data_IF_849005926733
#
_entry.id   IF_849005926733
#
_cell.length_a   1.000
_cell.length_b   1.000
_cell.length_c   1.000
_cell.angle_alpha   90.00
_cell.angle_beta   90.00
_cell.angle_gamma   90.00
#
_symmetry.space_group_name_H-M   'P 1'
#
loop_
_entity.id
_entity.type
_entity.pdbx_description
1 polymer ?
#
# COMPACT_ATOMS: atom_id res chain seq x y z
N UNK A 1 17.28 7.33 44.78
CA UNK A 1 17.15 6.78 43.11
C UNK A 1 18.72 7.05 42.40
N UNK A 2 18.87 8.31 42.38
CA UNK A 2 19.99 8.78 41.98
C UNK A 2 21.50 8.57 42.11
N UNK A 3 21.88 8.31 43.00
CA UNK A 3 22.93 7.91 44.13
C UNK A 3 23.74 6.76 43.57
N UNK A 4 22.68 6.08 43.39
CA UNK A 4 22.91 4.70 42.96
C UNK A 4 23.39 4.49 41.34
N UNK A 5 23.17 5.20 40.76
CA UNK A 5 23.05 5.11 39.12
C UNK A 5 24.65 5.74 38.80
N UNK A 6 24.93 6.54 39.93
CA UNK A 6 26.58 7.20 39.42
C UNK A 6 27.53 6.04 39.72
N UNK A 7 26.94 4.82 40.93
CA UNK A 7 28.03 4.23 41.25
C UNK A 7 27.90 3.01 40.01
N UNK A 8 27.64 2.75 39.62
CA UNK A 8 27.85 2.14 38.37
C UNK A 8 28.31 2.43 37.01
N UNK A 9 28.86 3.80 37.15
CA UNK A 9 29.60 4.32 36.07
C UNK A 9 30.94 3.63 35.55
N UNK A 10 31.37 3.16 34.56
CA UNK A 10 33.01 2.75 34.61
C UNK A 10 33.35 2.91 32.91
N UNK A 11 34.61 3.14 32.98
CA UNK A 11 35.19 3.50 31.72
C UNK A 11 35.59 2.68 30.53
N UNK A 12 35.35 0.93 31.04
CA UNK A 12 35.98 0.42 29.85
C UNK A 12 34.67 -0.35 29.63
N UNK A 13 33.61 0.05 29.81
CA UNK A 13 32.06 -0.43 29.01
C UNK A 13 31.51 0.79 28.61
N UNK A 14 32.08 1.94 28.71
CA UNK A 14 31.66 2.79 28.03
C UNK A 14 30.55 3.97 28.33
N UNK A 15 29.83 3.58 29.87
CA UNK A 15 29.15 3.90 30.53
C UNK A 15 29.00 5.19 31.14
N UNK A 16 30.49 5.66 31.61
CA UNK A 16 30.72 6.79 31.60
C UNK A 16 30.82 7.79 30.62
N UNK A 17 31.01 7.43 29.35
CA UNK A 17 31.21 8.51 28.48
C UNK A 17 29.58 8.91 27.58
N UNK A 18 28.97 7.91 27.81
CA UNK A 18 27.56 7.73 27.15
C UNK A 18 26.97 8.65 27.98
N UNK A 19 27.32 8.64 29.64
CA UNK A 19 26.22 9.46 30.69
C UNK A 19 27.25 11.11 30.58
N UNK A 20 28.29 11.48 30.32
CA UNK A 20 29.10 12.50 29.67
C UNK A 20 27.86 13.37 29.10
N UNK A 21 28.32 12.58 27.94
CA UNK A 21 27.73 12.98 26.55
C UNK A 21 26.39 12.91 26.40
N UNK A 22 25.37 12.42 27.63
CA UNK A 22 24.25 13.37 27.71
C UNK A 22 23.57 14.18 28.60
N UNK A 23 24.60 14.69 29.47
CA UNK A 23 24.78 15.74 29.93
C UNK A 23 25.54 16.57 29.42
N UNK A 24 26.57 16.88 28.68
CA UNK A 24 27.04 17.85 27.66
C UNK A 24 26.06 18.29 26.59
N UNK A 25 25.70 17.35 26.00
CA UNK A 25 24.53 17.39 24.72
C UNK A 25 23.33 18.25 25.39
N UNK A 26 23.22 19.59 24.61
CA UNK A 26 22.05 20.05 24.58
C UNK A 26 20.57 19.40 24.06
N UNK A 27 19.90 19.01 24.65
CA UNK A 27 18.83 18.45 24.33
C UNK A 27 17.55 19.98 23.64
N UNK A 28 17.04 19.48 22.33
CA UNK A 28 15.74 20.62 22.24
C UNK A 28 14.44 19.71 22.73
N UNK A 29 13.43 20.17 23.77
CA UNK A 29 12.38 19.70 24.07
C UNK A 29 11.45 19.65 22.31
N UNK A 30 11.48 18.30 22.22
CA UNK A 30 10.55 18.56 21.14
C UNK A 30 8.98 18.52 21.17
N UNK A 31 8.01 19.59 20.71
CA UNK A 31 6.98 20.18 21.35
C UNK A 31 5.92 19.05 20.91
N UNK A 32 5.09 19.33 21.51
CA UNK A 32 3.76 18.03 22.23
C UNK A 32 2.61 18.42 20.55
N UNK A 33 2.55 17.43 19.74
CA UNK A 33 1.53 17.48 18.69
C UNK A 33 0.25 18.41 19.63
N UNK A 34 -0.15 19.20 19.06
CA UNK A 34 -1.38 19.79 19.29
C UNK A 34 -2.42 19.91 18.12
N UNK A 35 -3.87 19.34 18.67
CA UNK A 35 -4.83 19.04 17.81
C UNK A 35 -5.17 20.59 17.20
N UNK A 36 -5.09 20.86 16.44
CA UNK A 36 -5.42 22.14 15.50
C UNK A 36 -6.63 22.86 15.56
N UNK A 37 -8.05 22.17 15.94
CA UNK A 37 -9.17 22.50 15.93
C UNK A 37 -9.24 23.43 17.88
N UNK A 38 -8.60 22.22 18.68
CA UNK A 38 -8.57 22.91 20.18
C UNK A 38 -7.48 23.37 21.17
N UNK A 39 -6.51 23.32 20.40
CA UNK A 39 -4.95 23.54 20.70
C UNK A 39 -4.48 22.64 21.89
N UNK A 40 -5.01 22.15 22.15
CA UNK A 40 -4.56 21.34 23.49
C UNK A 40 -3.67 19.97 22.40
N UNK A 41 -2.97 19.89 23.84
CA UNK A 41 -1.53 18.50 23.58
C UNK A 41 -2.51 17.43 23.27
N UNK A 42 -1.84 16.28 22.37
CA UNK A 42 -2.57 14.89 22.04
C UNK A 42 -1.95 13.82 22.64
N UNK A 43 -2.57 13.49 23.62
CA UNK A 43 -1.41 12.30 24.61
C UNK A 43 -1.63 10.53 24.22
N UNK A 44 -3.05 10.18 23.35
CA UNK A 44 -2.94 9.32 22.60
C UNK A 44 -2.34 8.76 21.08
N UNK A 45 -1.99 7.70 20.88
CA UNK A 45 -1.45 7.61 19.65
C UNK A 45 -2.41 7.66 18.45
N UNK A 46 -3.53 7.13 19.02
CA UNK A 46 -4.91 7.65 17.80
C UNK A 46 -5.20 9.19 18.07
N UNK A 47 -4.85 10.07 18.66
CA UNK A 47 -4.99 11.24 18.33
C UNK A 47 -3.84 12.01 17.36
N UNK A 48 -2.94 11.38 17.54
CA UNK A 48 -1.93 11.87 16.54
C UNK A 48 -1.93 11.26 15.59
N UNK A 49 -2.47 10.22 15.35
CA UNK A 49 -2.52 9.25 13.85
C UNK A 49 -3.49 10.16 13.21
N UNK A 50 -4.79 10.41 13.67
CA UNK A 50 -5.73 11.41 13.55
C UNK A 50 -5.53 12.79 12.52
N UNK A 51 -4.60 13.44 13.83
CA UNK A 51 -3.93 15.59 13.23
C UNK A 51 -2.85 15.13 11.68
N UNK A 52 -2.30 14.00 12.13
CA UNK A 52 -1.45 13.61 11.20
C UNK A 52 -1.79 13.45 9.84
N UNK A 53 -3.04 12.38 10.17
CA UNK A 53 -4.01 12.02 8.51
C UNK A 53 -4.41 13.28 7.73
N UNK A 54 -4.95 14.20 8.82
CA UNK A 54 -6.04 15.21 8.18
C UNK A 54 -4.88 16.49 7.88
N UNK A 55 -3.73 16.04 8.19
CA UNK A 55 -2.75 17.83 8.36
C UNK A 55 -2.40 17.30 6.75
N UNK A 56 -1.93 15.98 6.59
CA UNK A 56 -1.72 15.05 5.48
C UNK A 56 -2.79 14.93 4.33
N UNK A 57 -3.71 14.86 4.28
CA UNK A 57 -5.33 15.40 3.52
C UNK A 57 -5.17 16.67 2.83
N UNK A 58 -4.81 17.94 3.97
CA UNK A 58 -5.15 19.04 3.59
C UNK A 58 -3.87 19.68 2.47
N UNK A 59 -2.57 19.12 2.75
CA UNK A 59 -1.51 19.37 1.92
C UNK A 59 -1.57 19.00 1.01
N UNK A 60 -2.08 17.77 0.47
CA UNK A 60 -2.17 17.02 -0.78
C UNK A 60 -3.54 17.23 -1.59
N UNK A 61 -3.89 18.44 -2.02
CA UNK A 61 -5.02 18.78 -2.22
C UNK A 61 -4.52 18.52 -4.24
N UNK A 62 -5.60 17.65 -4.94
CA UNK A 62 -4.93 17.64 -6.13
C UNK A 62 -4.94 19.07 -6.60
N UNK A 63 -3.57 18.72 -7.50
CA UNK A 63 -3.41 20.33 -7.96
C UNK A 63 -4.12 20.55 -9.31
N UNK A 64 -4.31 21.66 -9.00
CA UNK A 64 -5.73 22.14 -10.69
C UNK A 64 -4.54 22.40 -11.73
N UNK A 65 -3.94 21.39 -12.04
CA UNK A 65 -2.76 21.56 -13.23
C UNK A 65 -3.68 20.37 -14.32
N UNK A 66 -4.87 20.44 -14.53
CA UNK A 66 -5.72 19.94 -15.27
C UNK A 66 -5.15 20.60 -16.79
N UNK A 67 -4.92 19.86 -18.08
CA UNK A 67 -4.43 20.21 -19.26
C UNK A 67 -5.50 19.63 -19.98
N UNK A 68 -6.71 20.41 -20.27
CA UNK A 68 -8.23 20.09 -20.78
C UNK A 68 -8.03 19.20 -22.52
N UNK A 69 -6.60 19.49 -22.56
CA UNK A 69 -6.48 18.45 -23.90
C UNK A 69 -6.00 17.13 -23.86
N UNK A 70 -5.58 17.12 -22.26
CA UNK A 70 -5.14 15.49 -22.11
C UNK A 70 -6.34 14.68 -21.50
N UNK A 71 -7.09 15.51 -20.53
CA UNK A 71 -8.21 14.87 -20.12
C UNK A 71 -9.56 14.61 -21.23
N UNK A 72 -9.92 15.33 -22.22
CA UNK A 72 -10.57 15.22 -23.45
C UNK A 72 -10.17 13.75 -24.01
N UNK A 73 -8.39 13.77 -24.44
CA UNK A 73 -8.24 12.75 -24.90
C UNK A 73 -8.01 11.37 -24.05
N UNK A 74 -7.83 11.28 -22.76
CA UNK A 74 -8.64 9.92 -21.91
C UNK A 74 -9.90 10.01 -22.25
N UNK A 75 -10.58 10.85 -21.68
CA UNK A 75 -12.01 10.29 -22.32
C UNK A 75 -12.40 10.11 -23.61
N UNK A 76 -11.92 10.71 -24.58
CA UNK A 76 -12.16 9.79 -25.91
C UNK A 76 -11.52 8.54 -26.34
N UNK A 77 -10.38 8.16 -25.96
CA UNK A 77 -9.56 6.93 -25.47
C UNK A 77 -10.19 5.74 -24.56
N UNK A 78 -11.16 6.15 -23.85
CA UNK A 78 -11.74 5.52 -22.88
C UNK A 78 -13.59 5.32 -23.37
N UNK A 79 -13.86 6.47 -24.39
CA UNK A 79 -15.15 6.21 -25.05
C UNK A 79 -14.94 5.24 -26.53
N UNK A 80 -14.20 5.64 -26.98
CA UNK A 80 -13.15 4.45 -28.09
C UNK A 80 -13.27 3.24 -27.69
N UNK A 81 -12.73 2.81 -27.08
CA UNK A 81 -12.24 1.50 -26.27
C UNK A 81 -13.32 0.92 -25.72
N UNK A 82 -14.73 1.28 -25.01
CA UNK A 82 -15.86 1.06 -24.53
C UNK A 82 -16.73 0.64 -25.73
N UNK A 83 -16.72 1.23 -27.22
CA UNK A 83 -17.23 1.22 -28.21
C UNK A 83 -16.90 0.43 -29.35
N UNK A 84 -15.53 -0.04 -28.97
CA UNK A 84 -14.95 -1.10 -29.91
C UNK A 84 -15.80 -2.58 -29.78
N UNK A 85 -16.35 -2.34 -30.95
CA UNK A 85 -17.14 -3.48 -31.35
C UNK A 85 -15.99 -4.60 -31.68
N UNK A 86 -15.44 -5.44 -30.48
CA UNK A 86 -14.88 -6.87 -30.62
C UNK A 86 -15.24 -7.63 -31.63
N UNK A 87 -15.40 -7.09 -33.21
CA UNK A 87 -15.50 -8.18 -34.09
C UNK A 87 -14.33 -9.34 -33.40
N UNK A 88 -14.73 -10.61 -32.86
CA UNK A 88 -14.20 -11.89 -32.80
C UNK A 88 -13.46 -11.67 -34.31
N UNK A 89 -11.92 -11.15 -34.50
CA UNK A 89 -10.68 -11.86 -35.34
C UNK A 89 -10.73 -13.64 -35.27
N UNK A 90 -11.22 -13.74 -33.89
CA UNK A 90 -11.30 -15.33 -34.08
C UNK A 90 -11.83 -16.24 -35.20
N UNK A 91 -11.32 -17.07 -35.63
CA UNK A 91 -11.87 -17.86 -36.68
C UNK A 91 -12.80 -18.79 -35.88
N UNK A 92 -13.92 -19.14 -36.41
CA UNK A 92 -15.47 -20.29 -35.76
C UNK A 92 -14.34 -21.49 -36.05
N UNK A 93 -14.55 -21.88 -34.55
CA UNK A 93 -13.88 -23.27 -33.88
C UNK A 93 -14.75 -24.43 -34.78
N UNK A 94 -13.55 -25.49 -35.72
CA UNK A 94 -13.89 -26.24 -36.14
C UNK A 94 -14.25 -27.66 -35.80
N UNK A 95 -15.12 -28.45 -36.15
CA UNK A 95 -15.29 -29.51 -34.95
C UNK A 95 -14.25 -30.51 -34.94
N UNK A 96 -13.20 -30.32 -35.96
CA UNK A 96 -12.07 -30.99 -35.94
C UNK A 96 -10.92 -30.79 -34.87
N UNK A 97 -10.96 -29.61 -34.52
CA UNK A 97 -9.89 -29.09 -33.19
C UNK A 97 -10.71 -29.40 -31.71
N UNK A 98 -12.06 -29.58 -31.78
CA UNK A 98 -13.11 -29.95 -30.51
C UNK A 98 -12.36 -31.58 -30.39
N UNK A 99 -12.43 -32.12 -31.43
CA UNK A 99 -11.96 -33.63 -31.61
C UNK A 99 -10.66 -33.81 -31.42
N UNK A 100 -9.46 -33.43 -32.13
CA UNK A 100 -8.31 -33.04 -31.22
C UNK A 100 -7.60 -32.65 -30.18
N UNK A 101 -8.74 -32.30 -29.22
CA UNK A 101 -8.21 -31.67 -28.07
C UNK A 101 -8.77 -32.57 -27.10
N UNK A 102 -10.39 -33.66 -27.29
CA UNK A 102 -10.87 -34.43 -26.56
C UNK A 102 -9.50 -35.33 -26.31
N UNK A 103 -8.88 -35.81 -27.77
CA UNK A 103 -7.91 -37.10 -27.91
C UNK A 103 -7.16 -36.83 -26.74
N UNK A 104 -6.41 -35.58 -26.33
CA UNK A 104 -5.21 -35.26 -25.52
C UNK A 104 -5.66 -34.84 -24.27
N UNK A 105 -6.71 -34.67 -23.83
CA UNK A 105 -7.02 -35.07 -22.19
C UNK A 105 -7.02 -36.05 -21.77
N UNK A 106 -6.37 -35.80 -20.58
CA UNK A 106 -5.80 -36.82 -19.79
C UNK A 106 -6.95 -37.27 -18.60
N UNK A 107 -7.86 -38.85 -19.18
CA UNK A 107 -8.94 -39.20 -18.28
C UNK A 107 -8.55 -38.95 -16.51
N UNK A 108 -7.57 -39.41 -16.50
CA UNK A 108 -7.55 -39.35 -14.76
C UNK A 108 -6.94 -38.08 -13.72
N UNK A 109 -7.29 -36.77 -14.86
CA UNK A 109 -7.03 -35.62 -13.93
C UNK A 109 -8.56 -35.68 -12.92
N UNK A 110 -8.09 -34.68 -11.86
CA UNK A 110 -9.06 -34.43 -11.13
C UNK A 110 -10.16 -33.78 -12.00
N UNK A 111 -11.75 -33.37 -11.45
CA UNK A 111 -12.89 -32.53 -12.14
C UNK A 111 -12.30 -31.35 -11.81
N UNK A 112 -12.92 -29.97 -12.36
CA UNK A 112 -13.37 -28.75 -12.27
C UNK A 112 -14.05 -28.35 -10.99
N UNK A 113 -14.25 -27.56 -11.13
CA UNK A 113 -15.38 -26.52 -10.04
C UNK A 113 -16.97 -27.17 -10.57
N UNK A 114 -16.89 -27.51 -11.60
CA UNK A 114 -18.50 -28.02 -12.12
C UNK A 114 -18.58 -29.53 -12.03
N UNK A 115 -17.97 -30.43 -11.26
CA UNK A 115 -17.14 -31.42 -10.73
C UNK A 115 -17.49 -32.75 -12.29
N UNK A 116 -17.25 -32.24 -13.30
CA UNK A 116 -17.55 -33.03 -14.46
C UNK A 116 -15.89 -33.48 -14.65
N UNK A 117 -15.75 -34.82 -14.74
CA UNK A 117 -14.79 -35.59 -15.11
C UNK A 117 -14.15 -35.82 -16.59
N UNK A 118 -12.77 -35.66 -16.72
CA UNK A 118 -12.70 -35.90 -17.77
C UNK A 118 -13.00 -36.97 -18.72
N UNK A 119 -13.28 -38.19 -17.59
CA UNK A 119 -13.93 -39.44 -18.25
C UNK A 119 -15.42 -39.25 -18.88
N UNK A 120 -16.00 -38.14 -18.31
CA UNK A 120 -17.44 -37.92 -18.98
C UNK A 120 -17.35 -37.04 -20.29
N UNK A 121 -16.24 -36.96 -20.78
CA UNK A 121 -16.44 -36.05 -21.96
C UNK A 121 -15.67 -36.80 -23.29
#
# INVERSE_FOLDING_TARGET
MYISQNEQLNIYDGTLWRRTKRLKSKRSEIPQLKNPGTNLPSHTDLEKAEIIADHLESQFTPNDFGDPNTERTVEKSIREFKNEIRTSKFKKVQPSEIICFMKHIKINKAPGIDSITNKAL
#
